data_IF_571652675823
#
_entry.id   IF_571652675823
#
_cell.length_a   1.000
_cell.length_b   1.000
_cell.length_c   1.000
_cell.angle_alpha   90.00
_cell.angle_beta   90.00
_cell.angle_gamma   90.00
#
_symmetry.space_group_name_H-M   'P 1'
#
loop_
_entity.id
_entity.type
_entity.pdbx_description
1 polymer ?
#
# COMPACT_ATOMS: atom_id res chain seq x y z
N UNK A 1 5.11 10.19 7.43
CA UNK A 1 4.34 9.53 7.48
C UNK A 1 5.22 8.36 6.27
N UNK A 2 4.32 7.28 6.17
CA UNK A 2 4.90 6.51 5.20
C UNK A 2 3.64 6.08 4.56
N UNK A 3 4.66 5.95 3.33
CA UNK A 3 3.28 5.11 2.07
C UNK A 3 3.96 4.40 1.24
N UNK A 4 3.22 2.96 1.51
CA UNK A 4 3.50 2.10 0.75
C UNK A 4 2.55 1.82 -0.79
N UNK A 5 3.22 1.97 -1.75
CA UNK A 5 2.45 1.18 -2.82
C UNK A 5 2.64 -0.29 -3.07
N UNK A 6 1.38 -0.47 -2.85
CA UNK A 6 1.35 -2.21 -3.61
C UNK A 6 0.94 -1.96 -4.41
N UNK A 7 2.19 -3.01 -5.17
CA UNK A 7 2.35 -3.27 -6.67
C UNK A 7 3.03 -4.82 -6.84
N UNK A 8 2.68 -5.13 -7.89
CA UNK A 8 2.93 -6.85 -8.55
C UNK A 8 4.15 -6.66 -9.61
N UNK A 9 4.51 -7.42 -9.94
CA UNK A 9 5.69 -8.19 -10.65
C UNK A 9 5.59 -7.44 -11.70
N UNK A 10 4.37 -7.89 -12.70
CA UNK A 10 3.88 -7.46 -13.74
C UNK A 10 3.42 -5.99 -13.48
N UNK A 11 3.41 -5.09 -12.86
CA UNK A 11 3.36 -4.04 -12.67
C UNK A 11 4.53 -2.52 -12.69
N UNK A 12 5.32 -3.30 -13.92
CA UNK A 12 6.39 -2.47 -14.42
C UNK A 12 6.40 -1.11 -14.41
N UNK A 13 5.71 -1.15 -15.72
CA UNK A 13 4.88 0.07 -16.36
C UNK A 13 4.34 1.30 -15.32
N UNK A 14 3.28 1.45 -14.74
CA UNK A 14 2.79 1.68 -13.66
C UNK A 14 3.86 1.94 -12.55
N UNK A 15 4.78 0.96 -12.07
CA UNK A 15 6.05 2.08 -11.28
C UNK A 15 6.83 2.85 -12.03
N UNK A 16 7.29 2.39 -13.08
CA UNK A 16 7.70 3.88 -13.97
C UNK A 16 6.70 5.27 -14.02
N UNK A 17 5.58 4.69 -14.23
CA UNK A 17 4.90 5.93 -14.76
C UNK A 17 4.65 7.05 -13.10
N UNK A 18 4.32 6.10 -12.04
CA UNK A 18 4.86 6.51 -10.68
C UNK A 18 5.77 7.56 -10.27
N UNK A 19 6.49 6.69 -10.88
CA UNK A 19 8.47 7.85 -10.79
C UNK A 19 8.22 9.09 -11.21
N UNK A 20 7.46 8.65 -13.05
CA UNK A 20 7.24 9.83 -14.04
C UNK A 20 6.52 11.09 -13.33
N UNK A 21 5.78 10.58 -12.63
CA UNK A 21 4.66 11.44 -12.22
C UNK A 21 4.75 12.15 -10.67
N UNK A 22 4.18 11.53 -10.08
CA UNK A 22 4.18 12.32 -8.25
C UNK A 22 4.64 11.49 -7.34
N UNK A 23 5.76 10.51 -7.63
CA UNK A 23 6.58 9.92 -6.75
C UNK A 23 8.13 10.48 -6.84
N UNK A 24 8.68 11.23 -5.99
CA UNK A 24 10.17 11.87 -6.22
C UNK A 24 11.30 10.48 -6.13
N UNK A 25 12.02 10.95 -6.80
CA UNK A 25 13.20 10.09 -7.38
C UNK A 25 14.71 10.17 -6.74
N UNK A 26 15.43 9.65 -6.74
CA UNK A 26 16.76 9.57 -6.19
C UNK A 26 17.29 11.01 -5.14
N UNK A 27 17.79 11.69 -5.31
CA UNK A 27 18.21 13.12 -4.18
C UNK A 27 16.37 13.61 -4.11
N UNK A 28 15.92 13.48 -4.56
CA UNK A 28 14.83 14.81 -4.42
C UNK A 28 13.38 13.35 -3.52
N UNK A 29 13.66 12.38 -3.41
CA UNK A 29 13.10 11.58 -2.67
C UNK A 29 13.59 11.59 -1.09
N UNK A 30 15.37 11.47 -1.39
CA UNK A 30 16.00 11.35 0.18
C UNK A 30 15.43 12.72 0.66
N UNK A 31 15.69 13.56 0.07
CA UNK A 31 15.13 15.46 0.57
C UNK A 31 14.24 15.27 1.28
N UNK A 32 13.12 14.95 0.22
CA UNK A 32 11.81 14.15 1.28
C UNK A 32 11.47 13.50 2.56
N UNK A 33 12.54 12.66 2.44
CA UNK A 33 12.33 11.49 3.48
C UNK A 33 13.02 12.25 4.56
N UNK A 34 14.40 13.17 4.52
CA UNK A 34 15.25 13.69 5.82
C UNK A 34 14.18 14.81 6.30
N UNK A 35 14.24 15.83 5.39
CA UNK A 35 13.64 17.32 5.72
C UNK A 35 12.47 17.03 6.23
N UNK A 36 11.29 16.22 5.57
CA UNK A 36 9.62 16.23 6.04
C UNK A 36 9.23 14.89 6.77
N UNK A 37 10.17 13.83 6.49
CA UNK A 37 9.98 12.41 7.08
C UNK A 37 8.57 11.77 6.74
N UNK A 38 8.97 11.99 5.01
CA UNK A 38 7.42 11.17 4.44
C UNK A 38 8.28 10.12 3.84
N UNK A 39 8.54 8.91 4.16
CA UNK A 39 8.87 7.29 3.35
C UNK A 39 7.92 7.20 2.13
N UNK A 40 8.66 7.04 1.33
CA UNK A 40 7.43 5.95 0.06
C UNK A 40 8.23 5.57 -0.90
N UNK A 41 7.85 3.80 -0.75
CA UNK A 41 7.71 2.44 -1.13
C UNK A 41 7.32 1.98 -2.23
N UNK A 42 7.43 1.54 -2.88
CA UNK A 42 6.86 0.43 -3.77
C UNK A 42 7.03 -1.16 -2.86
N UNK A 43 5.56 -1.44 -2.50
CA UNK A 43 5.90 -2.68 -1.50
C UNK A 43 5.60 -3.70 -2.59
N UNK A 44 6.50 -4.82 -2.60
CA UNK A 44 6.28 -5.63 -3.25
C UNK A 44 7.06 -7.36 -2.20
N UNK A 45 6.41 -8.45 -2.47
CA UNK A 45 6.98 -9.29 -1.73
C UNK A 45 8.03 -10.22 -3.02
N UNK A 46 7.52 -11.66 -2.59
CA UNK A 46 8.77 -12.68 -3.63
C UNK A 46 7.82 -13.49 -4.05
N UNK A 47 8.33 -14.15 -4.95
CA UNK A 47 7.58 -15.14 -6.12
C UNK A 47 7.97 -16.45 -5.06
N UNK A 48 6.51 -17.76 -5.39
CA UNK A 48 6.96 -18.63 -4.88
C UNK A 48 8.55 -19.64 -5.07
N UNK A 49 8.94 -19.45 -6.08
CA UNK A 49 10.37 -19.97 -6.51
C UNK A 49 10.97 -18.77 -6.37
N UNK A 50 11.56 -18.86 -5.15
CA UNK A 50 13.15 -17.78 -5.11
C UNK A 50 13.76 -17.77 -5.93
N UNK A 51 14.32 -17.13 -6.58
CA UNK A 51 15.32 -16.14 -7.38
C UNK A 51 14.89 -16.92 -8.67
N UNK A 52 13.82 -16.78 -9.11
CA UNK A 52 13.30 -16.69 -10.50
C UNK A 52 13.30 -15.47 -11.39
N UNK A 53 12.80 -15.79 -12.51
CA UNK A 53 13.14 -15.01 -13.63
C UNK A 53 12.75 -13.40 -12.93
N UNK A 54 10.98 -12.93 -12.49
CA UNK A 54 10.37 -12.02 -11.72
C UNK A 54 11.30 -11.40 -10.36
N UNK A 55 11.60 -12.52 -9.52
CA UNK A 55 12.31 -11.78 -8.77
C UNK A 55 13.89 -11.02 -9.02
N UNK A 56 14.51 -11.78 -9.83
CA UNK A 56 15.59 -11.20 -10.66
C UNK A 56 15.38 -9.79 -10.89
N UNK A 57 14.37 -9.34 -11.97
CA UNK A 57 14.16 -8.36 -12.38
C UNK A 57 13.31 -7.24 -11.54
N UNK A 58 12.77 -7.64 -10.09
CA UNK A 58 12.81 -6.85 -8.74
C UNK A 58 14.21 -6.57 -8.32
N UNK A 59 15.17 -6.93 -8.50
CA UNK A 59 16.43 -7.27 -7.88
C UNK A 59 17.22 -5.69 -8.58
N UNK A 60 17.20 -6.28 -9.94
CA UNK A 60 17.44 -5.50 -10.88
C UNK A 60 17.12 -3.71 -10.98
N UNK A 61 15.83 -3.84 -11.00
CA UNK A 61 15.34 -2.95 -10.78
C UNK A 61 15.38 -1.86 -9.49
N UNK A 62 15.35 -2.73 -8.15
CA UNK A 62 15.99 -2.12 -6.74
C UNK A 62 17.04 -1.61 -6.82
N UNK A 63 18.02 -2.04 -7.20
CA UNK A 63 19.10 -1.63 -7.62
C UNK A 63 19.68 -0.15 -8.29
N UNK A 64 18.54 -0.14 -9.39
CA UNK A 64 18.90 0.97 -10.11
C UNK A 64 17.79 2.22 -9.22
N UNK A 65 16.47 1.84 -8.45
CA UNK A 65 16.04 2.91 -8.25
C UNK A 65 15.73 2.75 -6.60
N UNK A 66 16.58 1.82 -5.91
CA UNK A 66 16.23 1.85 -4.60
C UNK A 66 14.68 1.88 -3.82
N UNK A 67 13.73 1.97 -4.22
CA UNK A 67 12.55 2.57 -4.03
C UNK A 67 11.81 1.23 -3.52
N UNK A 68 12.41 0.28 -3.23
CA UNK A 68 11.22 -1.11 -2.69
C UNK A 68 11.37 -1.23 -1.01
N UNK A 69 10.51 -1.40 -0.92
CA UNK A 69 9.92 -2.29 0.62
C UNK A 69 9.83 -3.92 -0.21
N UNK A 70 10.90 -4.85 0.21
CA UNK A 70 11.00 -6.13 0.06
C UNK A 70 10.10 -6.55 1.02
N UNK A 71 8.95 -7.37 1.01
CA UNK A 71 8.12 -8.14 1.75
C UNK A 71 8.59 -9.27 2.44
N UNK A 72 8.85 -10.10 3.19
CA UNK A 72 8.80 -11.86 3.64
C UNK A 72 7.15 -12.28 2.99
N UNK A 73 7.05 -12.13 1.78
CA UNK A 73 5.28 -12.39 1.91
C UNK A 73 5.64 -13.23 0.32
N UNK A 74 4.72 -14.15 -0.18
CA UNK A 74 4.68 -14.89 -1.27
C UNK A 74 3.28 -14.19 -2.01
N UNK A 75 3.90 -13.46 -3.22
CA UNK A 75 2.74 -12.76 -3.92
C UNK A 75 1.52 -13.23 -4.61
N UNK A 76 0.67 -12.86 -4.39
CA UNK A 76 -0.86 -14.07 -5.13
C UNK A 76 -1.47 -13.00 -4.88
N UNK A 77 -2.94 -13.14 -6.20
CA UNK A 77 -3.90 -12.12 -6.14
C UNK A 77 -5.34 -12.55 -4.47
N UNK A 78 -5.00 -13.75 -4.12
CA UNK A 78 -5.73 -14.10 -3.12
C UNK A 78 -5.21 -13.46 -1.64
N UNK A 79 -3.68 -13.10 -1.68
CA UNK A 79 -2.80 -12.82 -0.78
C UNK A 79 -2.51 -11.63 -0.71
N UNK A 80 -3.48 -10.95 -1.22
CA UNK A 80 -3.42 -9.11 -0.58
C UNK A 80 -3.61 -8.59 0.33
N UNK A 81 -4.52 -9.46 0.88
CA UNK A 81 -4.63 -9.13 2.56
C UNK A 81 -3.67 -9.39 3.23
N UNK A 82 -2.82 -10.73 3.58
CA UNK A 82 -2.25 -10.81 3.72
C UNK A 82 -0.71 -10.01 3.54
N UNK A 83 -0.75 -9.90 1.78
CA UNK A 83 0.13 -7.92 1.87
C UNK A 83 0.42 -7.49 2.44
N UNK A 84 -1.19 -6.73 2.81
CA UNK A 84 -0.95 -5.17 3.55
C UNK A 84 -1.26 -5.29 4.62
N UNK A 85 -1.23 -6.65 5.59
CA UNK A 85 -1.03 -6.73 7.05
C UNK A 85 0.70 -6.92 6.97
N UNK A 86 0.91 -7.04 6.20
CA UNK A 86 2.66 -7.58 6.65
C UNK A 86 3.52 -6.26 5.98
N UNK A 87 3.00 -5.64 4.93
CA UNK A 87 3.38 -4.60 4.83
C UNK A 87 3.39 -3.16 6.02
N UNK A 88 2.22 -3.38 6.85
CA UNK A 88 1.87 -2.30 8.20
C UNK A 88 2.44 -3.09 9.32
N UNK A 89 2.56 -4.08 9.32
CA UNK A 89 3.40 -4.57 10.45
C UNK A 89 5.26 -4.73 10.00
N UNK A 90 5.62 -4.57 8.74
CA UNK A 90 7.30 -4.47 8.68
C UNK A 90 7.27 -2.73 8.79
N UNK A 91 6.21 -1.87 8.38
CA UNK A 91 6.41 -0.36 8.08
C UNK A 91 6.61 0.18 9.38
N UNK A 92 5.83 -0.25 10.56
CA UNK A 92 5.49 0.12 11.63
C UNK A 92 6.97 -0.14 12.48
N UNK A 93 7.64 -1.48 12.39
CA UNK A 93 8.83 -1.80 12.89
C UNK A 93 10.22 -1.11 12.21
N UNK A 94 9.56 -0.57 10.63
CA UNK A 94 11.18 0.08 10.24
C UNK A 94 11.32 1.80 10.94
N UNK A 95 9.41 2.55 10.58
CA UNK A 95 9.62 3.52 10.52
C UNK A 95 8.69 4.28 11.67
N UNK A 96 9.43 4.98 12.77
CA UNK A 96 8.39 5.73 13.66
C UNK A 96 7.65 6.71 12.82
N UNK A 97 6.24 6.92 12.40
CA UNK A 97 5.43 7.33 11.73
C UNK A 97 4.57 8.11 12.37
N UNK A 98 3.49 9.46 12.93
CA UNK A 98 2.04 9.02 13.04
C UNK A 98 1.46 7.99 12.00
N UNK A 99 1.44 8.22 11.03
CA UNK A 99 0.63 7.58 10.16
C UNK A 99 1.42 6.81 9.00
N UNK A 100 0.77 5.62 8.40
CA UNK A 100 1.23 4.74 7.39
C UNK A 100 -0.22 4.80 6.63
N UNK A 101 0.14 4.44 5.28
CA UNK A 101 -0.83 4.56 3.89
C UNK A 101 -0.44 3.51 3.32
N UNK A 102 -1.57 3.09 2.55
CA UNK A 102 -1.50 1.68 1.36
C UNK A 102 -2.07 2.74 0.54
N UNK A 103 -1.15 2.44 -0.51
CA UNK A 103 -2.06 3.13 -2.01
C UNK A 103 -1.51 1.66 -3.17
N UNK A 104 -2.72 2.21 -4.14
CA UNK A 104 -2.44 1.23 -5.55
C UNK A 104 -1.61 1.83 -6.35
N UNK A 105 -0.99 0.90 -7.24
CA UNK A 105 0.12 1.20 -7.90
C UNK A 105 -0.85 1.88 -9.77
N UNK A 106 -2.09 1.95 -9.66
CA UNK A 106 -2.94 2.63 -10.72
C UNK A 106 -3.22 3.90 -10.20
N UNK A 107 -2.94 4.53 -8.62
CA UNK A 107 -3.58 5.94 -8.22
C UNK A 107 -2.32 6.99 -7.95
N UNK A 108 -2.68 8.32 -8.30
CA UNK A 108 -2.69 9.17 -8.57
C UNK A 108 -2.80 9.73 -7.07
N UNK A 109 -1.39 10.38 -6.46
CA UNK A 109 -1.29 11.25 -5.26
C UNK A 109 -0.81 12.23 -5.65
N UNK A 110 -1.42 13.33 -4.54
CA UNK A 110 -0.98 14.52 -4.18
C UNK A 110 -0.58 14.40 -3.53
N UNK A 111 0.94 14.50 -2.30
CA UNK A 111 1.52 14.27 -1.42
C UNK A 111 1.41 14.78 -0.45
N UNK A 112 1.54 16.84 -1.12
CA UNK A 112 1.39 17.56 0.10
C UNK A 112 -0.21 18.20 0.42
N UNK A 113 -1.24 17.46 -0.35
CA UNK A 113 -2.83 17.60 0.38
C UNK A 113 -2.73 16.22 1.20
N UNK A 114 -2.39 14.87 0.99
CA UNK A 114 -2.24 14.31 1.65
C UNK A 114 -1.91 14.43 3.05
N UNK A 115 -0.31 14.86 3.24
CA UNK A 115 0.05 15.73 4.25
C UNK A 115 -0.96 16.67 5.60
N UNK A 116 -1.62 17.51 4.31
CA UNK A 116 -2.23 18.43 5.02
C UNK A 116 -3.69 18.11 5.48
N UNK A 117 -4.14 16.93 5.03
CA UNK A 117 -5.59 16.09 5.16
C UNK A 117 -5.27 15.13 7.24
N UNK A 118 -4.01 14.53 6.88
CA UNK A 118 -3.68 13.57 7.86
C UNK A 118 -2.89 14.50 8.70
N UNK A 119 -2.21 15.13 8.61
CA UNK A 119 -2.20 16.51 9.96
C UNK A 119 -3.33 16.91 10.85
N UNK A 120 -4.40 17.34 10.21
CA UNK A 120 -5.65 17.58 10.55
C UNK A 120 -6.00 16.43 12.13
N UNK A 121 -5.30 14.68 11.98
CA UNK A 121 -5.82 13.65 12.51
C UNK A 121 -4.75 13.66 13.09
N UNK A 122 -3.63 14.02 13.31
CA UNK A 122 -2.61 13.71 14.09
C UNK A 122 -2.59 13.42 15.92
N UNK A 123 -3.72 14.51 16.23
CA UNK A 123 -4.46 14.66 17.97
C UNK A 123 -5.33 13.26 18.04
N UNK A 124 -5.83 12.62 17.60
CA UNK A 124 -7.07 11.86 16.96
C UNK A 124 -6.23 10.70 17.62
N UNK A 125 -6.81 9.91 18.39
CA UNK A 125 -6.51 8.34 18.61
C UNK A 125 -7.49 7.82 17.72
N UNK A 126 -6.25 6.15 16.92
CA UNK A 126 -6.51 5.04 16.32
C UNK A 126 -7.64 5.58 15.14
N UNK A 127 -7.31 6.49 14.52
CA UNK A 127 -7.45 6.44 12.84
C UNK A 127 -7.72 5.55 12.02
N UNK A 128 -8.67 5.31 11.33
CA UNK A 128 -8.92 4.66 10.26
C UNK A 128 -9.25 5.82 9.45
N UNK A 129 -8.52 6.16 8.10
CA UNK A 129 -9.41 7.30 7.18
C UNK A 129 -8.99 6.69 5.56
N UNK A 130 -10.05 7.42 4.95
CA UNK A 130 -9.85 7.03 3.38
C UNK A 130 -11.20 7.22 2.85
N UNK A 131 -11.54 6.63 1.57
CA UNK A 131 -12.88 6.33 0.64
C UNK A 131 -13.89 5.82 1.56
N UNK A 132 -14.53 6.02 2.73
CA UNK A 132 -14.99 4.85 3.84
C UNK A 132 -16.09 4.39 2.41
N UNK A 133 -16.50 3.32 2.52
CA UNK A 133 -17.70 2.61 1.96
C UNK A 133 -18.70 1.51 3.26
N UNK A 134 -19.77 1.67 2.52
CA UNK A 134 -20.45 -0.36 3.19
C UNK A 134 -21.39 -0.91 1.71
N UNK A 135 -21.68 -1.62 1.96
CA UNK A 135 -22.23 -2.25 0.55
C UNK A 135 -22.93 -3.64 0.79
N UNK A 136 -23.35 -4.43 0.13
CA UNK A 136 -23.99 -5.95 0.08
C UNK A 136 -22.91 -6.50 0.35
N UNK A 137 -22.91 -7.57 0.64
CA UNK A 137 -22.14 -8.64 0.72
C UNK A 137 -22.18 -9.73 -0.85
N UNK A 138 -21.40 -9.92 -1.52
CA UNK A 138 -21.59 -10.21 -2.95
C UNK A 138 -21.65 -11.61 -2.97
N UNK A 139 -22.46 -11.75 -3.09
CA UNK A 139 -22.47 -13.72 -3.43
C UNK A 139 -22.84 -14.10 -4.53
N UNK A 140 -23.43 -13.07 -5.04
CA UNK A 140 -23.26 -13.52 -7.02
C UNK A 140 -21.98 -14.10 -7.40
N UNK A 141 -21.80 -15.34 -8.37
CA UNK A 141 -20.31 -16.13 -8.78
C UNK A 141 -19.87 -15.20 -9.78
N UNK A 142 -20.61 -14.61 -10.46
CA UNK A 142 -20.59 -13.78 -12.20
C UNK A 142 -19.95 -12.66 -11.36
N UNK A 143 -19.84 -11.78 -10.54
CA UNK A 143 -19.34 -10.45 -9.94
C UNK A 143 -17.86 -10.75 -9.52
N UNK A 144 -17.17 -9.80 -10.21
CA UNK A 144 -15.67 -9.66 -10.07
C UNK A 144 -15.22 -9.70 -8.45
N UNK A 145 -15.88 -9.28 -7.47
CA UNK A 145 -16.13 -9.08 -6.67
C UNK A 145 -16.56 -9.94 -5.75
N UNK A 146 -16.79 -11.47 -6.05
CA UNK A 146 -17.71 -12.54 -5.05
C UNK A 146 -17.20 -12.80 -4.12
N UNK A 147 -17.76 -13.21 -2.93
CA UNK A 147 -17.10 -13.56 -1.83
C UNK A 147 -17.55 -14.93 -1.56
N UNK A 148 -16.72 -16.08 -1.49
CA UNK A 148 -16.95 -17.26 -1.44
C UNK A 148 -17.53 -17.74 -0.14
N UNK A 149 -16.83 -16.86 1.14
CA UNK A 149 -17.96 -16.95 2.10
C UNK A 149 -18.72 -16.00 3.16
N UNK A 150 -19.50 -15.49 1.24
CA UNK A 150 -20.65 -14.69 1.82
C UNK A 150 -21.48 -14.96 3.44
N UNK A 151 -21.82 -16.35 3.00
CA UNK A 151 -22.57 -16.71 4.10
C UNK A 151 -21.73 -16.42 5.95
N UNK A 152 -20.93 -15.81 6.21
CA UNK A 152 -20.25 -15.83 7.09
C UNK A 152 -20.14 -14.10 7.66
N UNK A 153 -20.69 -13.11 6.32
CA UNK A 153 -20.71 -11.70 6.87
C UNK A 153 -22.15 -11.12 6.73
N UNK A 154 -23.29 -11.79 6.79
CA UNK A 154 -24.33 -11.24 6.83
C UNK A 154 -25.08 -10.44 5.99
N UNK A 155 -25.74 -9.83 5.42
CA UNK A 155 -26.63 -8.90 4.43
C UNK A 155 -25.47 -7.79 4.18
N UNK A 156 -24.45 -7.05 4.68
CA UNK A 156 -23.98 -6.06 4.49
C UNK A 156 -22.10 -6.20 5.28
N UNK A 157 -21.43 -5.40 4.06
CA UNK A 157 -19.92 -5.24 4.64
C UNK A 157 -19.88 -4.11 5.87
N UNK A 158 -19.17 -4.31 7.05
CA UNK A 158 -18.67 -3.65 7.91
C UNK A 158 -18.35 -2.62 7.22
N UNK A 159 -18.46 -1.25 7.85
CA UNK A 159 -17.42 -0.19 7.35
C UNK A 159 -16.40 -0.04 7.09
N UNK A 160 -15.66 0.11 5.70
CA UNK A 160 -14.21 0.05 5.76
C UNK A 160 -13.77 0.80 4.43
N UNK A 161 -12.39 1.53 4.72
CA UNK A 161 -12.03 2.24 3.02
C UNK A 161 -12.18 1.73 1.99
N UNK A 162 -12.03 1.97 0.74
CA UNK A 162 -11.76 1.50 -0.49
C UNK A 162 -10.35 1.52 -0.67
N UNK A 163 -9.92 0.52 -1.15
CA UNK A 163 -9.02 -0.28 -1.41
C UNK A 163 -7.82 0.44 -2.04
N UNK A 164 -8.06 1.41 -2.89
CA UNK A 164 -7.18 2.88 -3.84
C UNK A 164 -6.09 3.00 -2.75
N UNK A 165 -6.80 3.60 -1.34
CA UNK A 165 -6.10 4.48 -0.68
C UNK A 165 -6.87 4.72 0.55
N UNK A 166 -5.57 4.38 1.93
CA UNK A 166 -6.34 5.01 2.79
C UNK A 166 -4.88 5.11 3.83
N UNK A 167 -5.32 5.39 5.06
CA UNK A 167 -4.37 5.80 6.05
C UNK A 167 -5.05 5.19 7.61
N UNK A 168 -3.83 5.13 8.33
CA UNK A 168 -4.12 4.41 10.03
C UNK A 168 -3.16 5.13 10.30
N UNK A 169 -3.46 5.35 11.70
CA UNK A 169 -2.67 6.00 12.69
C UNK A 169 -1.57 4.61 13.39
N UNK A 170 -0.36 5.54 13.80
CA UNK A 170 0.62 4.54 14.98
C UNK A 170 -0.12 3.70 15.73
N UNK A 171 -0.69 3.91 16.42
CA UNK A 171 -2.14 2.96 17.57
C UNK A 171 -3.07 2.56 17.13
N UNK A 172 -3.47 2.72 15.89
CA UNK A 172 -3.97 1.65 14.89
C UNK A 172 -2.99 0.39 14.64
N UNK A 173 -2.13 1.20 13.67
CA UNK A 173 -0.96 0.27 13.17
C UNK A 173 -0.47 -0.92 14.27
#
# INVERSE_FOLDING_TARGET
MVIGINTAFSSRKRRDSIRNTWMPQGEKRKKLEEEKGIIIRFVIGHSAISGGIVDRAIAAEDRKHGDFMRLDHVEGYLELSGKTKTYFATAVALWDANFYVKVDDDVHVNIATLGQILSKHISRPRVYTGCMKSGPVLSDKEVRYYEPEHWKFGDKYFRHATGQLYAISKDLA
#
